data_IF_286602800528
#
_entry.id   IF_286602800528
#
_cell.length_a   1.000
_cell.length_b   1.000
_cell.length_c   1.000
_cell.angle_alpha   90.00
_cell.angle_beta   90.00
_cell.angle_gamma   90.00
#
_symmetry.space_group_name_H-M   'P 1'
#
loop_
_entity.id
_entity.type
_entity.pdbx_description
1 polymer ?
#
# COMPACT_ATOMS: atom_id res chain seq x y z
N UNK A 1 -9.70 3.14 -12.01
CA UNK A 1 -9.72 3.12 -13.09
C UNK A 1 -8.65 2.33 -13.47
N UNK A 2 -8.40 2.13 -14.88
CA UNK A 2 -7.66 1.19 -15.75
C UNK A 2 -6.06 1.76 -15.55
N UNK A 3 -5.09 0.83 -16.02
CA UNK A 3 -3.49 1.24 -16.41
C UNK A 3 -4.14 2.15 -17.45
N UNK A 4 -4.04 2.08 -18.36
CA UNK A 4 -4.60 3.26 -19.08
C UNK A 4 -4.55 4.83 -18.76
N UNK A 5 -5.63 4.93 -17.82
CA UNK A 5 -5.74 6.08 -17.33
C UNK A 5 -4.89 6.32 -16.43
N UNK A 6 -4.17 5.80 -15.61
CA UNK A 6 -3.46 6.04 -14.64
C UNK A 6 -1.88 6.34 -15.79
N UNK A 7 -1.94 5.92 -17.11
CA UNK A 7 -1.26 6.13 -17.57
C UNK A 7 -0.93 7.96 -18.23
N UNK A 8 -2.64 7.83 -18.50
CA UNK A 8 -2.77 9.64 -19.10
C UNK A 8 -2.72 10.49 -17.81
N UNK A 9 -2.38 10.16 -16.86
CA UNK A 9 -1.97 10.73 -15.65
C UNK A 9 -0.73 11.54 -15.79
N UNK A 10 0.39 10.41 -16.26
CA UNK A 10 1.71 10.63 -16.24
C UNK A 10 2.00 11.41 -17.62
N UNK A 11 1.05 11.58 -18.80
CA UNK A 11 1.44 11.64 -19.87
C UNK A 11 0.83 13.79 -19.87
N UNK A 12 0.51 13.56 -18.82
CA UNK A 12 0.10 14.52 -18.33
C UNK A 12 0.75 15.62 -17.70
N UNK A 13 1.89 15.23 -16.90
CA UNK A 13 2.34 15.81 -15.38
C UNK A 13 3.38 16.76 -15.75
N UNK A 14 3.82 16.35 -17.27
CA UNK A 14 4.55 17.73 -17.81
C UNK A 14 3.97 18.64 -18.49
N UNK A 15 2.56 18.59 -18.15
CA UNK A 15 1.95 19.66 -19.31
C UNK A 15 1.28 21.09 -18.34
N UNK A 16 1.56 20.53 -16.71
CA UNK A 16 1.14 21.75 -16.01
C UNK A 16 2.50 22.47 -15.17
N UNK A 17 2.44 23.49 -15.17
CA UNK A 17 3.50 24.76 -14.58
C UNK A 17 3.75 24.97 -13.19
N UNK A 18 2.08 24.59 -12.69
CA UNK A 18 2.27 24.14 -11.11
C UNK A 18 2.30 23.56 -10.46
N UNK A 19 3.45 22.52 -10.33
CA UNK A 19 4.08 21.48 -9.52
C UNK A 19 5.10 22.39 -8.59
N UNK A 20 4.45 21.42 -6.82
CA UNK A 20 5.18 21.86 -6.24
C UNK A 20 6.03 20.36 -5.65
N UNK A 21 7.70 20.94 -5.23
CA UNK A 21 8.26 18.99 -4.71
C UNK A 21 8.33 20.04 -3.30
N UNK A 22 7.85 18.75 -2.35
CA UNK A 22 8.29 18.69 -0.89
C UNK A 22 8.63 17.03 -0.09
N UNK A 23 9.53 17.72 0.45
CA UNK A 23 9.77 16.38 1.50
C UNK A 23 9.22 15.99 2.27
N UNK A 24 8.91 14.49 2.25
CA UNK A 24 7.55 13.78 3.08
C UNK A 24 8.43 13.51 4.55
N UNK A 25 8.11 14.03 5.79
CA UNK A 25 8.64 13.21 7.22
C UNK A 25 7.32 12.42 7.63
N UNK A 26 7.34 11.17 7.78
CA UNK A 26 6.26 10.36 8.22
C UNK A 26 6.70 9.85 10.13
N UNK A 27 5.66 10.21 11.15
CA UNK A 27 6.49 9.97 12.63
C UNK A 27 5.22 9.16 13.11
N UNK A 28 5.81 8.03 13.24
CA UNK A 28 4.74 6.53 13.96
C UNK A 28 4.80 6.98 15.41
N UNK A 29 3.83 7.18 16.21
CA UNK A 29 3.74 6.85 17.52
C UNK A 29 2.62 5.60 17.89
N UNK A 30 2.81 5.25 19.47
CA UNK A 30 1.74 4.81 20.04
C UNK A 30 0.57 5.56 20.70
N UNK A 31 0.71 6.47 20.86
CA UNK A 31 -0.18 7.53 21.61
C UNK A 31 -0.67 8.77 20.76
N UNK A 32 -0.28 9.00 19.52
CA UNK A 32 -0.44 10.01 18.89
C UNK A 32 -1.01 9.43 17.26
N UNK A 33 -0.16 8.24 17.11
CA UNK A 33 -0.65 7.52 15.99
C UNK A 33 0.43 7.98 15.26
N UNK A 34 0.05 8.17 13.35
CA UNK A 34 0.81 8.09 12.25
C UNK A 34 0.74 9.76 11.94
N UNK A 35 1.99 10.84 11.98
CA UNK A 35 1.43 12.11 11.62
C UNK A 35 3.01 12.26 10.49
N UNK A 36 2.44 13.43 9.86
CA UNK A 36 2.69 14.16 8.34
C UNK A 36 3.51 15.33 8.82
N UNK A 37 4.73 15.80 8.33
CA UNK A 37 5.40 17.06 8.07
C UNK A 37 5.57 17.40 6.60
N UNK A 38 5.39 18.17 6.11
CA UNK A 38 5.78 18.26 5.07
C UNK A 38 6.46 19.29 4.69
N UNK A 39 8.06 19.66 3.78
CA UNK A 39 8.72 21.00 3.75
C UNK A 39 8.92 20.98 2.10
N UNK A 40 8.63 22.33 1.93
CA UNK A 40 8.23 22.43 0.24
C UNK A 40 9.69 22.74 -0.52
N UNK A 41 10.75 22.30 -1.36
CA UNK A 41 11.98 22.54 -2.11
C UNK A 41 12.01 23.14 -3.34
N UNK A 42 12.65 24.43 -3.55
CA UNK A 42 12.71 24.85 -5.09
C UNK A 42 13.87 24.09 -5.83
N UNK A 43 14.10 23.58 -6.65
CA UNK A 43 15.13 23.20 -7.41
C UNK A 43 16.17 24.68 -8.30
N UNK A 44 17.05 24.33 -8.55
CA UNK A 44 17.66 25.23 -9.14
C UNK A 44 18.90 24.72 -10.42
N UNK A 45 19.18 25.10 -11.67
CA UNK A 45 18.73 26.21 -11.97
C UNK A 45 17.06 26.30 -12.64
N UNK A 46 16.33 27.12 -12.87
CA UNK A 46 14.77 27.44 -13.17
C UNK A 46 14.51 26.16 -14.22
N UNK A 47 13.60 25.42 -14.36
CA UNK A 47 12.60 24.76 -14.84
C UNK A 47 13.34 22.81 -14.66
N UNK A 48 14.48 23.02 -13.51
CA UNK A 48 14.93 21.38 -13.26
C UNK A 48 13.61 20.77 -12.36
N UNK A 49 12.60 21.19 -11.90
CA UNK A 49 11.87 20.43 -11.89
C UNK A 49 10.80 20.20 -12.41
N UNK A 50 10.63 20.58 -14.11
CA UNK A 50 10.30 20.61 -14.97
C UNK A 50 10.35 19.44 -15.77
N UNK A 51 11.66 19.84 -16.06
CA UNK A 51 12.57 18.52 -16.32
C UNK A 51 12.50 17.15 -15.86
N UNK A 52 12.71 17.21 -14.56
CA UNK A 52 12.50 16.01 -13.83
C UNK A 52 10.99 15.45 -14.07
N UNK A 53 9.70 16.39 -13.72
CA UNK A 53 8.59 15.68 -13.96
C UNK A 53 8.60 15.23 -15.30
N UNK A 54 9.30 15.51 -16.80
CA UNK A 54 9.26 15.21 -18.02
C UNK A 54 10.54 13.58 -17.77
N UNK A 55 11.05 13.11 -16.90
CA UNK A 55 11.44 12.55 -17.07
C UNK A 55 10.87 11.20 -15.84
N UNK A 56 9.97 11.44 -15.36
CA UNK A 56 8.81 10.56 -15.12
C UNK A 56 8.08 10.05 -15.63
N UNK A 57 7.33 11.04 -16.41
CA UNK A 57 6.65 10.65 -17.81
C UNK A 57 6.90 10.20 -18.73
N UNK A 58 8.12 10.42 -19.02
CA UNK A 58 9.40 9.23 -19.71
C UNK A 58 9.45 7.73 -19.54
N UNK A 59 9.27 7.57 -18.37
CA UNK A 59 9.47 6.38 -17.56
C UNK A 59 8.34 5.49 -17.24
N UNK A 60 7.15 6.36 -17.38
CA UNK A 60 6.00 5.56 -17.37
C UNK A 60 5.12 5.72 -18.22
N UNK A 61 5.33 6.30 -19.31
CA UNK A 61 4.74 6.24 -20.77
C UNK A 61 5.48 5.87 -21.73
N UNK A 62 7.01 5.59 -21.18
CA UNK A 62 7.56 4.66 -22.53
C UNK A 62 6.37 3.10 -23.20
N UNK A 63 7.23 2.74 -24.05
CA UNK A 63 6.76 1.35 -24.75
C UNK A 63 7.02 0.85 -24.70
N UNK A 64 8.51 0.58 -24.24
CA UNK A 64 9.37 -0.54 -23.93
C UNK A 64 9.44 -1.04 -22.39
N UNK A 65 9.75 0.45 -21.71
CA UNK A 65 9.69 0.34 -19.98
C UNK A 65 8.05 0.55 -19.00
N UNK A 66 7.01 1.34 -19.68
CA UNK A 66 6.09 2.15 -19.16
C UNK A 66 5.28 1.38 -18.47
N UNK A 67 4.00 2.06 -18.10
CA UNK A 67 2.97 0.85 -17.07
C UNK A 67 2.30 0.19 -17.73
N UNK A 68 2.19 -0.17 -18.70
CA UNK A 68 1.50 -1.17 -19.55
C UNK A 68 2.55 -2.02 -19.82
N UNK A 69 3.92 -2.47 -19.46
CA UNK A 69 4.85 -3.71 -19.04
C UNK A 69 5.03 -3.67 -17.96
N UNK A 70 4.93 -2.67 -17.26
CA UNK A 70 5.12 -2.71 -15.60
C UNK A 70 4.34 -3.19 -14.73
N UNK A 71 2.71 -3.44 -15.23
CA UNK A 71 1.67 -3.95 -14.86
C UNK A 71 1.00 -4.37 -15.52
N UNK A 72 -0.33 -5.52 -15.17
CA UNK A 72 -0.73 -6.45 -15.83
C UNK A 72 -2.80 -6.12 -15.37
N UNK A 73 -2.51 -5.70 -14.28
CA UNK A 73 -3.85 -5.28 -13.39
C UNK A 73 -4.01 -4.15 -12.25
N UNK A 74 -5.42 -3.40 -12.65
CA UNK A 74 -5.72 -2.49 -11.34
C UNK A 74 -6.67 -3.32 -10.34
N UNK A 75 -6.26 -3.40 -8.94
CA UNK A 75 -7.30 -4.01 -8.48
C UNK A 75 -7.86 -3.35 -7.16
N UNK A 76 -8.57 -3.99 -6.57
CA UNK A 76 -8.84 -3.15 -4.82
C UNK A 76 -8.18 -3.47 -4.14
N UNK A 77 -7.26 -3.07 -2.84
CA UNK A 77 -6.30 -3.80 -2.16
C UNK A 77 -7.14 -4.65 -1.22
N UNK A 78 -6.47 -5.81 -1.00
CA UNK A 78 -6.92 -6.96 -0.26
C UNK A 78 -5.98 -7.94 0.39
N UNK A 79 -4.99 -6.92 0.79
CA UNK A 79 -4.07 -7.44 1.79
C UNK A 79 -3.25 -8.78 0.87
N UNK A 80 -3.27 -8.76 -0.54
CA UNK A 80 -2.34 -9.91 -1.38
C UNK A 80 -1.29 -8.89 -1.29
N UNK A 81 0.31 -9.69 -2.28
CA UNK A 81 1.35 -9.27 -2.99
C UNK A 81 1.43 -9.66 -4.08
N UNK A 82 0.48 -9.37 -4.92
CA UNK A 82 0.53 -9.90 -6.38
C UNK A 82 1.74 -9.25 -7.27
N UNK A 83 2.55 -9.56 -7.75
CA UNK A 83 3.51 -8.64 -8.73
C UNK A 83 2.86 -8.45 -9.54
N UNK A 84 3.33 -7.19 -10.62
CA UNK A 84 2.69 -6.45 -11.55
C UNK A 84 1.19 -5.63 -11.46
N UNK A 85 1.01 -5.70 -10.41
CA UNK A 85 -0.39 -5.21 -9.94
C UNK A 85 -0.29 -4.08 -9.39
N UNK A 86 -1.05 -2.62 -9.72
CA UNK A 86 -1.58 -1.77 -8.81
C UNK A 86 -2.43 -1.72 -7.88
N UNK A 87 -2.81 -1.64 -6.57
CA UNK A 87 -3.48 -1.79 -5.90
C UNK A 87 -4.17 -0.28 -5.61
N UNK A 88 -5.74 -0.33 -5.52
CA UNK A 88 -6.36 1.39 -5.31
C UNK A 88 -7.33 0.78 -4.00
N UNK A 89 -7.41 2.05 -3.14
CA UNK A 89 -8.01 1.95 -2.04
C UNK A 89 -8.92 3.80 -2.34
N UNK A 90 -9.20 3.31 -1.89
CA UNK A 90 -10.66 4.89 -1.68
C UNK A 90 -10.49 5.29 -0.21
N UNK A 91 -10.34 6.87 -0.18
CA UNK A 91 -9.93 7.13 1.41
C UNK A 91 -11.05 7.18 2.26
N UNK A 92 -11.44 6.50 2.38
CA UNK A 92 -12.83 5.79 3.05
C UNK A 92 -12.38 4.73 3.60
N UNK A 93 -11.57 3.92 2.88
CA UNK A 93 -11.36 2.80 3.13
C UNK A 93 -10.34 2.55 4.46
N UNK A 94 -10.75 1.35 5.74
CA UNK A 94 -10.38 1.55 7.21
C UNK A 94 -9.09 1.81 7.64
N UNK A 95 -8.15 1.07 6.53
CA UNK A 95 -6.73 0.75 6.47
C UNK A 95 -5.92 1.86 5.96
N UNK A 96 -6.81 3.39 5.59
CA UNK A 96 -6.05 4.79 5.56
C UNK A 96 -7.02 5.64 5.74
N UNK A 97 -8.07 6.22 6.22
CA UNK A 97 -9.60 6.78 6.25
C UNK A 97 -8.99 7.64 8.13
N UNK A 98 -7.69 7.21 8.74
CA UNK A 98 -7.46 8.12 10.13
C UNK A 98 -6.41 8.96 9.40
N UNK A 99 -5.01 8.59 8.58
CA UNK A 99 -3.63 8.84 8.19
C UNK A 99 -3.79 9.77 6.87
N UNK A 100 -4.87 9.02 5.92
CA UNK A 100 -5.49 9.98 4.65
C UNK A 100 -5.55 11.21 5.07
N UNK A 101 -6.31 12.40 5.72
CA UNK A 101 -6.67 13.60 5.94
C UNK A 101 -5.74 14.17 6.66
N UNK A 102 -4.98 13.70 7.18
CA UNK A 102 -3.61 14.24 8.25
C UNK A 102 -2.60 14.16 7.08
N UNK A 103 -2.08 13.36 5.99
CA UNK A 103 -1.26 13.46 5.07
C UNK A 103 -1.76 14.51 4.24
N UNK A 104 -2.64 14.91 3.83
CA UNK A 104 -3.22 15.72 2.79
C UNK A 104 -3.71 17.19 3.52
N UNK A 105 -3.54 17.29 4.51
CA UNK A 105 -3.28 18.72 5.81
C UNK A 105 -1.91 18.81 5.56
N UNK A 106 -1.23 18.31 6.12
CA UNK A 106 0.43 18.10 5.53
C UNK A 106 0.71 18.74 4.43
N UNK A 107 0.08 18.17 3.07
CA UNK A 107 0.50 18.37 2.10
C UNK A 107 0.14 19.93 2.03
N UNK A 108 -0.66 20.31 2.47
CA UNK A 108 -1.43 22.26 1.82
C UNK A 108 -0.85 22.64 2.61
N UNK A 109 -0.31 22.29 3.76
CA UNK A 109 0.50 23.49 4.76
C UNK A 109 2.11 22.75 4.97
N UNK A 110 2.54 23.11 3.58
CA UNK A 110 3.94 22.82 3.87
C UNK A 110 5.22 23.36 4.99
N UNK A 111 6.14 22.65 5.40
CA UNK A 111 6.78 24.12 6.11
C UNK A 111 7.59 24.71 5.40
N UNK A 112 8.11 26.10 5.37
CA UNK A 112 8.98 27.13 5.16
C UNK A 112 10.19 27.23 5.59
N UNK A 113 10.45 26.93 6.69
CA UNK A 113 11.42 27.87 7.27
C UNK A 113 12.73 26.65 7.99
N UNK A 114 12.22 25.58 8.36
CA UNK A 114 13.37 24.20 8.83
C UNK A 114 13.86 23.97 7.37
N UNK A 115 15.47 23.76 7.78
CA UNK A 115 16.91 23.29 6.84
C UNK A 115 16.23 21.95 6.28
N UNK A 116 15.62 22.07 4.98
CA UNK A 116 15.26 20.96 4.55
C UNK A 116 16.09 19.28 4.25
N UNK A 117 17.51 19.87 4.69
CA UNK A 117 18.60 18.59 5.32
C UNK A 117 18.74 17.91 6.34
N UNK A 118 17.98 18.57 7.23
CA UNK A 118 17.60 18.53 8.60
C UNK A 118 16.23 18.16 8.81
N UNK A 119 15.40 18.14 8.06
CA UNK A 119 14.14 17.92 8.00
C UNK A 119 13.82 16.29 8.69
N UNK A 120 14.73 15.41 8.27
CA UNK A 120 14.92 14.27 8.53
C UNK A 120 13.69 13.39 7.68
N UNK A 121 13.95 13.50 6.50
CA UNK A 121 12.74 12.81 5.06
C UNK A 121 12.86 11.58 5.12
N UNK A 122 11.88 10.74 5.20
CA UNK A 122 11.43 9.67 4.40
C UNK A 122 11.04 9.51 2.89
N UNK A 123 10.54 10.14 2.23
CA UNK A 123 10.18 10.25 1.41
C UNK A 123 9.80 11.62 0.43
N UNK A 124 9.62 11.80 -1.06
CA UNK A 124 8.85 13.24 -1.17
C UNK A 124 7.67 13.00 -2.46
N UNK A 125 7.24 14.13 -2.42
CA UNK A 125 5.86 14.29 -2.67
C UNK A 125 6.14 15.45 -3.89
N UNK A 126 5.73 14.66 -5.38
CA UNK A 126 5.15 16.08 -6.45
C UNK A 126 3.64 16.63 -6.05
N UNK A 127 3.49 17.63 -5.63
CA UNK A 127 1.99 17.65 -6.12
C UNK A 127 1.45 19.09 -6.96
N UNK A 128 0.51 18.79 -7.36
CA UNK A 128 -0.24 19.24 -8.58
C UNK A 128 -1.23 19.39 -9.04
N UNK A 129 -1.79 20.04 -10.21
CA UNK A 129 -3.14 19.75 -10.56
C UNK A 129 -2.79 19.66 -12.44
N UNK A 130 -3.90 18.34 -12.72
CA UNK A 130 -3.30 18.45 -13.95
C UNK A 130 -5.10 18.57 -14.78
N UNK A 131 -4.70 19.12 -16.03
CA UNK A 131 -6.11 18.43 -16.70
C UNK A 131 -6.65 17.78 -17.42
N UNK A 132 -7.55 16.75 -17.75
CA UNK A 132 -7.30 15.75 -18.16
C UNK A 132 -9.20 15.89 -18.61
N UNK A 133 -9.54 15.62 -20.04
CA UNK A 133 -10.83 15.38 -20.41
C UNK A 133 -12.01 17.05 -20.01
N UNK A 134 -11.19 17.79 -19.76
CA UNK A 134 -11.70 19.13 -19.26
C UNK A 134 -12.11 19.13 -17.81
N UNK A 135 -11.56 18.19 -16.82
CA UNK A 135 -12.16 18.36 -15.80
C UNK A 135 -10.27 18.71 -15.22
N UNK A 136 -10.14 19.66 -13.91
CA UNK A 136 -9.07 19.99 -13.30
C UNK A 136 -9.06 18.34 -11.78
N UNK A 137 -7.54 17.91 -12.48
CA UNK A 137 -7.71 16.87 -10.93
C UNK A 137 -6.55 16.92 -10.41
N UNK A 138 -6.54 16.96 -9.19
CA UNK A 138 -5.44 17.33 -8.00
C UNK A 138 -4.87 16.09 -8.07
N UNK A 139 -3.58 16.02 -8.47
CA UNK A 139 -2.36 14.71 -8.14
C UNK A 139 -1.49 15.00 -7.10
N UNK A 140 -1.35 13.57 -6.29
CA UNK A 140 0.10 13.46 -5.57
C UNK A 140 0.69 12.57 -6.56
N UNK A 141 1.94 12.01 -6.99
CA UNK A 141 3.22 11.83 -6.86
C UNK A 141 4.12 11.31 -5.56
N UNK A 142 4.14 10.16 -5.15
CA UNK A 142 4.74 9.79 -3.65
C UNK A 142 6.14 8.94 -4.22
N UNK A 143 6.95 9.47 -3.85
CA UNK A 143 8.21 8.52 -3.98
C UNK A 143 8.24 7.93 -2.30
N UNK A 144 8.78 7.01 -2.28
CA UNK A 144 8.72 6.39 -0.81
C UNK A 144 10.41 6.08 -0.27
N UNK A 145 11.28 6.95 -1.52
CA UNK A 145 12.43 6.93 -1.06
C UNK A 145 13.45 8.04 -0.77
N UNK A 146 13.97 7.71 0.54
CA UNK A 146 14.59 8.60 0.83
C UNK A 146 15.03 9.91 0.28
N UNK A 147 14.69 11.12 0.27
CA UNK A 147 15.30 12.13 -0.59
C UNK A 147 17.02 12.99 -0.16
N UNK A 148 17.42 12.55 1.01
CA UNK A 148 18.84 12.94 1.70
C UNK A 148 19.49 12.43 1.64
N UNK A 149 20.52 11.99 1.15
CA UNK A 149 21.70 11.21 0.86
C UNK A 149 22.61 12.11 1.87
N UNK A 150 23.75 11.30 2.32
CA UNK A 150 25.58 11.62 2.49
C UNK A 150 26.43 11.39 1.14
N UNK A 151 26.98 12.23 0.70
CA UNK A 151 28.14 11.15 -0.49
C UNK A 151 29.46 11.17 0.12
N UNK A 152 29.48 10.55 1.23
CA UNK A 152 30.74 10.18 1.39
C UNK A 152 31.72 9.93 0.59
N UNK A 153 32.93 10.57 0.42
CA UNK A 153 34.38 10.54 -0.38
C UNK A 153 33.65 10.68 -2.14
N UNK A 154 32.54 11.45 -1.92
CA UNK A 154 32.44 12.05 -3.57
C UNK A 154 33.25 12.94 -3.39
N UNK A 155 33.10 13.90 -4.72
CA UNK A 155 33.83 15.31 -5.35
C UNK A 155 33.68 15.91 -6.26
N UNK A 156 32.87 16.95 -5.87
CA UNK A 156 32.03 17.82 -7.30
C UNK A 156 33.14 18.46 -7.97
N UNK A 157 33.31 18.68 -9.14
CA UNK A 157 34.45 18.69 -9.90
C UNK A 157 33.44 20.73 -10.68
N UNK A 158 34.62 21.41 -10.19
CA UNK A 158 34.38 22.56 -10.46
C UNK A 158 36.06 23.27 -11.09
N UNK A 159 35.76 23.61 -12.30
CA UNK A 159 37.12 24.35 -13.13
C UNK A 159 38.45 23.28 -12.89
N UNK A 160 38.60 22.15 -13.20
CA UNK A 160 39.60 21.13 -12.84
C UNK A 160 39.93 20.83 -11.55
N UNK A 161 39.16 21.64 -10.23
CA UNK A 161 39.36 21.30 -9.15
C UNK A 161 38.72 20.35 -8.77
N UNK A 162 38.51 19.20 -7.92
CA UNK A 162 37.33 18.61 -7.53
C UNK A 162 37.41 19.09 -5.51
N UNK A 163 36.08 19.16 -5.78
CA UNK A 163 36.32 19.38 -3.68
C UNK A 163 34.93 18.35 -3.25
N UNK A 164 35.30 18.02 -2.27
CA UNK A 164 34.19 17.52 -1.21
C UNK A 164 33.42 17.61 -1.02
N UNK A 165 32.37 16.73 -1.56
CA UNK A 165 30.79 17.44 -1.11
C UNK A 165 30.94 16.68 0.43
N UNK A 166 30.95 17.65 1.40
CA UNK A 166 31.17 17.39 2.78
C UNK A 166 29.43 17.56 3.67
N UNK A 167 28.50 18.09 2.87
CA UNK A 167 27.04 18.27 2.61
C UNK A 167 26.28 16.87 2.49
N UNK A 168 24.79 16.54 3.56
CA UNK A 168 24.04 15.75 2.43
C UNK A 168 23.26 16.83 1.41
N UNK A 169 22.56 15.73 0.42
CA UNK A 169 22.49 16.09 -0.62
C UNK A 169 21.14 15.98 -0.88
N UNK A 170 20.43 16.71 -2.20
CA UNK A 170 19.09 15.80 -2.20
C UNK A 170 19.31 14.73 -3.67
N UNK A 171 18.89 13.94 -3.26
CA UNK A 171 18.65 12.94 -4.78
C UNK A 171 17.17 12.37 -4.78
N UNK A 172 16.70 12.92 -5.95
CA UNK A 172 15.76 12.51 -6.14
C UNK A 172 15.59 11.33 -7.50
N UNK A 173 14.90 10.29 -7.13
CA UNK A 173 14.73 9.31 -8.12
C UNK A 173 12.98 9.37 -8.77
N UNK A 174 13.01 9.05 -9.91
CA UNK A 174 12.18 9.25 -11.26
C UNK A 174 11.12 7.76 -10.52
N UNK A 175 11.04 6.80 -9.81
CA UNK A 175 10.44 5.63 -9.48
C UNK A 175 9.58 6.49 -8.27
N UNK A 176 8.03 6.29 -8.71
CA UNK A 176 6.52 6.75 -7.87
C UNK A 176 6.28 5.48 -7.43
N UNK A 177 5.91 5.20 -6.25
CA UNK A 177 5.35 3.85 -5.21
C UNK A 177 4.02 4.63 -5.19
N UNK A 178 2.89 5.73 -4.95
CA UNK A 178 1.95 5.59 -4.81
C UNK A 178 1.54 7.39 -6.00
N UNK A 179 0.30 6.84 -6.55
CA UNK A 179 0.14 8.01 -7.18
C UNK A 179 -1.85 8.40 -6.08
N UNK A 180 -1.85 9.53 -6.24
CA UNK A 180 -3.16 9.82 -5.21
C UNK A 180 -3.87 10.93 -6.23
N UNK A 181 -5.15 10.53 -6.69
CA UNK A 181 -6.12 11.08 -7.71
C UNK A 181 -7.07 11.32 -7.09
N UNK A 182 -7.85 12.55 -6.56
CA UNK A 182 -8.83 12.73 -6.04
C UNK A 182 -9.05 11.97 -4.43
N UNK A 183 -9.85 11.04 -4.76
CA UNK A 183 -10.53 10.49 -3.28
C UNK A 183 -9.90 8.96 -3.75
N UNK A 184 -8.74 8.42 -4.36
CA UNK A 184 -8.51 7.26 -4.59
C UNK A 184 -6.98 7.00 -4.69
N UNK A 185 -6.02 6.29 -4.22
CA UNK A 185 -4.79 6.25 -3.64
C UNK A 185 -4.65 5.05 -4.60
N UNK A 186 -3.31 4.88 -5.64
CA UNK A 186 -3.34 4.08 -6.14
C UNK A 186 -1.59 3.27 -5.64
N UNK A 187 -1.51 2.16 -5.12
CA UNK A 187 -0.08 1.66 -4.69
C UNK A 187 0.40 1.22 -5.84
N UNK A 188 1.38 1.51 -6.67
CA UNK A 188 2.32 1.03 -7.75
C UNK A 188 3.71 0.03 -7.28
N UNK A 189 3.60 0.57 -5.87
CA UNK A 189 4.66 -0.45 -4.84
C UNK A 189 3.80 -0.70 -3.46
N UNK A 190 4.15 -1.71 -3.01
CA UNK A 190 3.63 -1.61 -1.61
C UNK A 190 4.48 -0.99 -0.46
N UNK A 191 5.16 -0.16 -1.25
CA UNK A 191 5.71 0.95 -0.08
C UNK A 191 4.54 1.72 0.15
N UNK A 192 3.17 1.80 -0.23
CA UNK A 192 2.56 2.78 0.31
C UNK A 192 2.29 2.19 1.60
N UNK A 193 2.05 1.12 1.82
CA UNK A 193 1.52 0.42 3.01
C UNK A 193 2.30 1.32 4.01
N UNK A 194 3.74 1.34 3.93
CA UNK A 194 4.77 2.22 5.06
C UNK A 194 3.87 3.97 4.85
N UNK A 195 3.85 4.47 3.98
CA UNK A 195 3.08 5.48 3.79
C UNK A 195 1.88 6.31 4.72
N UNK A 196 1.05 5.21 4.50
CA UNK A 196 -0.37 5.05 5.76
C UNK A 196 -0.21 4.03 6.79
N UNK A 197 0.82 3.84 7.67
CA UNK A 197 1.44 2.62 8.32
C UNK A 197 0.61 1.64 8.86
N UNK A 198 0.00 0.83 7.23
CA UNK A 198 -1.26 0.01 7.76
C UNK A 198 -1.21 -1.03 8.47
N UNK A 199 0.52 -1.13 8.83
CA UNK A 199 0.48 -2.42 9.59
C UNK A 199 -0.39 -2.47 10.77
N UNK A 200 -0.37 -1.16 11.21
CA UNK A 200 -1.60 -1.07 12.46
C UNK A 200 -2.61 -1.01 12.03
N UNK A 201 -3.18 -1.04 10.81
CA UNK A 201 -4.35 -0.94 10.97
C UNK A 201 -5.20 -2.50 10.51
N UNK A 202 -3.97 -3.28 9.86
CA UNK A 202 -4.16 -4.77 9.64
C UNK A 202 -4.07 -5.54 11.34
N UNK A 203 -3.54 -5.04 12.09
CA UNK A 203 -3.84 -5.56 13.28
C UNK A 203 -5.14 -5.09 13.93
N UNK A 204 -5.27 -4.15 13.97
CA UNK A 204 -6.96 -3.76 14.37
C UNK A 204 -7.83 -4.32 13.71
N UNK A 205 -7.92 -4.75 12.27
CA UNK A 205 -8.87 -5.64 11.83
C UNK A 205 -8.59 -7.02 11.90
N UNK A 206 -7.83 -7.77 12.33
CA UNK A 206 -7.18 -8.67 12.55
C UNK A 206 -8.00 -8.96 13.88
N UNK A 207 -7.78 -7.97 15.25
CA UNK A 207 -8.21 -8.34 16.33
C UNK A 207 -9.97 -8.71 16.11
N UNK A 208 -10.38 -7.26 15.84
CA UNK A 208 -11.57 -7.62 15.35
C UNK A 208 -12.46 -9.00 15.14
N UNK A 209 -11.94 -9.01 13.87
CA UNK A 209 -12.28 -10.29 13.16
C UNK A 209 -12.52 -11.61 13.94
N UNK A 210 -11.04 -11.67 14.61
CA UNK A 210 -10.39 -13.10 15.57
C UNK A 210 -12.05 -13.46 16.41
N UNK A 211 -12.37 -11.88 17.40
CA UNK A 211 -13.28 -11.77 18.60
C UNK A 211 -14.36 -12.34 17.43
N UNK A 212 -14.79 -11.77 16.61
CA UNK A 212 -16.46 -12.25 15.55
C UNK A 212 -16.12 -13.83 15.68
N UNK A 213 -14.96 -14.18 15.07
CA UNK A 213 -14.69 -16.13 14.88
C UNK A 213 -15.07 -16.67 16.39
N UNK A 214 -14.25 -15.87 17.56
CA UNK A 214 -14.01 -16.66 18.81
C UNK A 214 -15.56 -17.06 19.29
N UNK A 215 -16.21 -15.31 19.49
CA UNK A 215 -17.67 -15.05 19.87
C UNK A 215 -18.60 -16.24 19.31
N UNK A 216 -18.69 -17.14 18.07
CA UNK A 216 -19.81 -17.79 17.54
C UNK A 216 -19.27 -18.90 18.42
N UNK A 217 -17.97 -19.42 18.94
CA UNK A 217 -17.77 -20.53 19.64
C UNK A 217 -17.92 -21.63 18.34
N UNK A 218 -17.82 -21.67 16.84
CA UNK A 218 -17.17 -22.31 16.42
C UNK A 218 -15.87 -23.10 16.18
N UNK A 219 -14.89 -22.70 16.61
CA UNK A 219 -14.04 -23.67 17.41
C UNK A 219 -13.47 -24.11 18.64
N UNK A 220 -12.90 -25.03 19.00
CA UNK A 220 -12.83 -26.13 20.27
C UNK A 220 -11.65 -25.33 21.07
N UNK A 221 -10.63 -24.59 20.84
CA UNK A 221 -9.65 -24.22 21.27
C UNK A 221 -9.08 -22.45 20.57
N UNK A 222 -9.40 -21.48 21.00
CA UNK A 222 -9.65 -20.10 21.51
C UNK A 222 -8.41 -19.60 21.35
N UNK A 223 -7.70 -20.24 22.45
CA UNK A 223 -6.49 -19.79 22.63
C UNK A 223 -5.36 -19.38 21.88
N UNK A 224 -5.16 -20.94 21.38
CA UNK A 224 -4.15 -21.30 20.26
C UNK A 224 -4.51 -21.00 18.58
N UNK A 225 -6.03 -20.53 18.88
CA UNK A 225 -6.33 -19.99 17.34
C UNK A 225 -6.16 -18.40 17.38
N UNK A 226 -6.29 -17.60 18.50
CA UNK A 226 -6.02 -16.35 18.18
C UNK A 226 -4.53 -16.11 18.60
N UNK A 227 -3.53 -17.03 18.98
CA UNK A 227 -2.09 -17.20 18.72
C UNK A 227 -1.74 -17.17 17.21
N UNK A 228 -2.22 -18.05 16.38
CA UNK A 228 -1.90 -18.49 15.30
C UNK A 228 -2.29 -16.89 14.29
N UNK A 229 -3.58 -17.01 14.03
CA UNK A 229 -4.09 -15.60 13.78
C UNK A 229 -3.33 -14.02 13.55
N UNK A 230 -2.95 -14.12 14.67
CA UNK A 230 -2.77 -12.71 15.45
C UNK A 230 -1.25 -12.62 14.86
N UNK A 231 -0.79 -13.58 14.54
CA UNK A 231 1.27 -13.56 13.95
C UNK A 231 1.39 -13.56 12.91
N UNK A 232 2.55 -13.33 12.73
CA UNK A 232 3.46 -13.42 11.37
C UNK A 232 2.51 -12.38 10.40
N UNK A 233 2.17 -13.27 8.98
CA UNK A 233 1.54 -12.56 7.88
C UNK A 233 0.00 -12.61 8.09
N UNK A 234 -0.37 -13.47 8.88
CA UNK A 234 -1.71 -13.67 9.18
C UNK A 234 -2.96 -12.37 9.24
N UNK A 235 -2.35 -11.16 10.72
CA UNK A 235 -3.00 -10.10 10.38
C UNK A 235 -3.38 -9.26 8.99
N UNK A 236 -2.32 -9.61 8.12
CA UNK A 236 -2.43 -8.11 6.72
C UNK A 236 -3.55 -9.03 5.62
N UNK A 237 -3.62 -10.89 6.39
CA UNK A 237 -4.89 -11.73 5.29
C UNK A 237 -6.16 -11.24 5.67
N UNK A 238 -6.40 -10.24 6.88
CA UNK A 238 -7.51 -10.31 7.16
C UNK A 238 -8.31 -9.15 6.36
N UNK A 239 -7.75 -8.41 5.44
CA UNK A 239 -8.09 -7.33 4.97
C UNK A 239 -8.92 -7.71 4.03
N UNK A 240 -9.05 -9.02 3.49
CA UNK A 240 -9.99 -9.47 2.81
C UNK A 240 -10.93 -10.74 3.61
N UNK A 241 -11.23 -10.55 4.90
CA UNK A 241 -11.83 -11.00 5.59
C UNK A 241 -13.49 -10.67 5.21
N UNK A 242 -14.21 -12.50 4.65
CA UNK A 242 -15.25 -12.34 4.15
C UNK A 242 -16.54 -13.04 5.52
N UNK A 243 -17.13 -11.81 5.78
CA UNK A 243 -18.38 -11.93 6.71
C UNK A 243 -19.37 -13.04 6.24
N UNK A 244 -19.74 -12.89 5.10
CA UNK A 244 -20.56 -13.70 4.60
C UNK A 244 -20.41 -15.17 4.74
N UNK A 245 -18.64 -15.52 4.59
CA UNK A 245 -18.46 -16.81 4.84
C UNK A 245 -18.58 -17.11 6.41
N UNK A 246 -18.19 -16.61 7.35
CA UNK A 246 -18.14 -16.54 8.52
C UNK A 246 -19.78 -17.06 9.21
N UNK A 247 -20.59 -16.43 8.51
CA UNK A 247 -22.28 -16.19 9.02
C UNK A 247 -22.33 -18.13 8.25
N UNK A 248 -22.31 -18.39 7.19
CA UNK A 248 -22.20 -19.75 6.63
C UNK A 248 -22.15 -20.48 7.56
N UNK A 249 -20.76 -20.78 8.36
CA UNK A 249 -20.13 -21.39 9.25
C UNK A 249 -21.17 -21.10 10.28
N UNK A 250 -22.18 -20.27 10.81
CA UNK A 250 -22.54 -20.89 12.07
C UNK A 250 -23.96 -22.04 11.59
N UNK A 251 -24.46 -22.38 10.88
CA UNK A 251 -24.62 -24.05 10.02
C UNK A 251 -23.94 -24.91 10.48
N UNK A 252 -24.37 -26.05 11.44
CA UNK A 252 -23.41 -27.16 11.67
C UNK A 252 -22.83 -27.71 10.61
N UNK A 253 -23.89 -28.42 9.39
CA UNK A 253 -23.55 -28.89 8.21
C UNK A 253 -23.03 -28.06 7.45
N UNK A 254 -22.89 -26.94 7.43
CA UNK A 254 -22.04 -25.96 6.41
C UNK A 254 -20.49 -26.24 7.24
N UNK A 255 -20.28 -26.44 7.99
CA UNK A 255 -19.01 -26.78 9.23
C UNK A 255 -18.31 -27.88 8.60
N UNK A 256 -19.66 -29.28 8.39
CA UNK A 256 -19.36 -30.31 8.15
C UNK A 256 -18.81 -30.49 6.72
N UNK A 257 -19.12 -29.68 5.82
CA UNK A 257 -19.06 -29.71 4.30
C UNK A 257 -17.34 -29.12 4.08
N UNK A 258 -17.45 -28.22 4.80
CA UNK A 258 -16.39 -27.56 4.43
C UNK A 258 -15.04 -28.24 5.35
N UNK A 259 -15.35 -29.00 6.46
CA UNK A 259 -14.10 -29.70 7.11
C UNK A 259 -13.71 -30.89 6.40
N UNK A 260 -14.37 -31.61 5.17
CA UNK A 260 -14.21 -32.31 4.36
C UNK A 260 -13.33 -31.83 3.28
N UNK A 261 -14.20 -30.43 2.83
CA UNK A 261 -13.45 -29.80 1.58
C UNK A 261 -12.63 -29.52 1.91
N UNK A 262 -11.94 -28.42 2.62
CA UNK A 262 -10.67 -28.30 3.26
C UNK A 262 -10.01 -28.84 3.90
N UNK A 263 -10.32 -30.00 4.44
CA UNK A 263 -8.88 -30.75 5.53
C UNK A 263 -9.27 -30.23 6.65
N UNK A 264 -10.32 -29.86 7.06
CA UNK A 264 -10.22 -29.00 8.47
C UNK A 264 -10.80 -29.75 9.54
N UNK A 265 -10.39 -30.65 10.58
CA UNK A 265 -11.05 -31.40 11.43
C UNK A 265 -11.76 -31.08 12.38
N UNK A 266 -12.82 -31.66 12.73
CA UNK A 266 -14.02 -31.24 13.31
C UNK A 266 -13.49 -32.17 14.92
N UNK A 267 -13.93 -31.27 16.09
CA UNK A 267 -14.33 -31.98 17.41
C UNK A 267 -15.83 -31.72 17.72
N UNK A 268 -16.53 -32.71 17.55
CA UNK A 268 -18.29 -32.29 17.53
C UNK A 268 -18.45 -32.01 16.45
N UNK A 269 -19.33 -30.47 16.93
CA UNK A 269 -19.87 -29.80 15.36
C UNK A 269 -18.68 -28.83 15.69
N UNK A 270 -17.64 -28.31 16.15
CA UNK A 270 -16.64 -27.62 16.14
C UNK A 270 -15.64 -27.31 15.61
N UNK A 271 -14.99 -26.78 14.82
CA UNK A 271 -13.37 -27.01 14.15
C UNK A 271 -12.45 -27.39 15.43
N UNK A 272 -11.72 -28.38 15.07
CA UNK A 272 -10.75 -28.49 15.81
C UNK A 272 -9.16 -27.83 15.81
N UNK A 273 -8.92 -26.81 16.42
CA UNK A 273 -7.88 -25.86 15.53
C UNK A 273 -6.97 -26.17 17.04
N UNK A 274 -6.84 -26.94 17.08
CA UNK A 274 -5.91 -27.69 18.25
C UNK A 274 -3.79 -27.46 17.81
N UNK A 275 -4.51 -27.90 16.58
CA UNK A 275 -3.25 -27.82 15.62
C UNK A 275 -3.39 -26.36 14.83
N UNK A 276 -1.38 -25.78 15.14
CA UNK A 276 -1.26 -24.43 14.49
C UNK A 276 -1.89 -24.22 13.03
N UNK A 277 -1.14 -25.52 12.13
CA UNK A 277 -1.66 -25.45 10.46
C UNK A 277 -3.12 -25.59 10.29
N UNK A 278 -4.35 -25.89 11.40
CA UNK A 278 -5.54 -25.77 11.31
C UNK A 278 -6.37 -24.84 10.97
N UNK A 279 -5.55 -24.28 12.44
CA UNK A 279 -5.86 -22.54 12.48
C UNK A 279 -5.66 -21.71 11.30
N UNK A 280 -4.71 -21.57 10.91
CA UNK A 280 -3.93 -21.10 9.54
C UNK A 280 -4.75 -21.56 8.20
N UNK A 281 -5.45 -22.74 8.27
CA UNK A 281 -6.50 -23.20 7.36
C UNK A 281 -7.35 -22.53 7.19
N UNK A 282 -8.34 -22.61 8.75
CA UNK A 282 -9.33 -21.36 9.19
C UNK A 282 -8.99 -20.16 8.36
N UNK A 283 -7.98 -19.38 9.32
CA UNK A 283 -7.95 -18.25 8.59
C UNK A 283 -8.12 -17.78 7.03
N UNK A 284 -7.00 -18.61 6.43
CA UNK A 284 -7.52 -18.61 4.76
C UNK A 284 -8.20 -18.87 4.17
N UNK A 285 -9.40 -19.70 4.57
CA UNK A 285 -10.72 -20.19 3.90
C UNK A 285 -11.63 -18.51 4.10
N UNK A 286 -11.64 -18.08 5.48
CA UNK A 286 -12.28 -16.61 5.62
C UNK A 286 -11.84 -15.84 5.23
N UNK A 287 -10.80 -15.64 5.00
CA UNK A 287 -10.33 -14.65 4.07
C UNK A 287 -10.09 -14.78 2.70
N UNK A 288 -11.00 -15.51 2.00
CA UNK A 288 -10.49 -15.35 0.74
C UNK A 288 -9.23 -16.03 0.09
N UNK A 289 -8.66 -16.82 0.67
CA UNK A 289 -7.37 -17.43 0.14
C UNK A 289 -7.46 -18.81 -0.08
N UNK A 290 -8.61 -19.51 0.81
CA UNK A 290 -8.71 -21.25 0.26
C UNK A 290 -9.35 -21.21 -1.01
N UNK A 291 -9.13 -22.15 -1.77
CA UNK A 291 -9.69 -22.63 -2.85
C UNK A 291 -9.83 -24.75 -3.19
N UNK A 292 -10.69 -24.77 -3.75
CA UNK A 292 -10.41 -26.23 -4.34
C UNK A 292 -10.29 -26.17 -5.43
N UNK A 293 -8.87 -27.07 -6.32
CA UNK A 293 -8.44 -27.38 -7.73
C UNK A 293 -9.83 -28.11 -7.75
N UNK A 294 -10.21 -28.13 -9.08
CA UNK A 294 -11.67 -28.27 -9.90
C UNK A 294 -11.17 -29.90 -10.75
N UNK A 295 -10.31 -30.43 -10.74
CA UNK A 295 -9.29 -31.49 -11.04
C UNK A 295 -9.29 -32.48 -10.02
N UNK A 296 -8.69 -32.39 -9.13
CA UNK A 296 -8.38 -33.11 -8.34
C UNK A 296 -8.90 -33.09 -6.85
N UNK A 297 -10.09 -31.99 -6.59
CA UNK A 297 -10.59 -31.42 -5.46
C UNK A 297 -9.69 -31.44 -4.25
N UNK A 298 -8.48 -31.24 -4.21
CA UNK A 298 -7.59 -30.59 -3.28
C UNK A 298 -7.58 -29.11 -2.61
N UNK A 299 -7.87 -29.18 -1.59
CA UNK A 299 -7.95 -27.70 -0.95
C UNK A 299 -6.32 -26.89 -1.20
N UNK A 300 -6.64 -25.81 -2.05
CA UNK A 300 -5.49 -24.88 -1.83
C UNK A 300 -4.69 -23.75 -1.69
N UNK A 301 -3.97 -22.88 -1.35
CA UNK A 301 -3.85 -21.70 -0.88
C UNK A 301 -3.70 -20.67 -2.06
N UNK A 302 -4.20 -19.74 -2.37
CA UNK A 302 -4.19 -18.82 -3.56
C UNK A 302 -4.18 -17.33 -3.34
N UNK A 303 -3.18 -16.74 -3.92
CA UNK A 303 -2.52 -15.46 -3.26
C UNK A 303 -4.08 -14.39 -3.08
N UNK A 304 -4.75 -14.59 -3.94
CA UNK A 304 -6.09 -13.51 -3.99
C UNK A 304 -7.50 -14.19 -4.63
N UNK A 305 -8.44 -14.49 -4.59
CA UNK A 305 -9.15 -14.69 -5.09
C UNK A 305 -10.44 -14.01 -5.31
N UNK A 306 -10.48 -13.63 -7.27
CA UNK A 306 -11.29 -13.09 -7.83
C UNK A 306 -12.37 -13.66 -8.72
N UNK A 307 -13.66 -13.21 -8.95
CA UNK A 307 -14.25 -13.61 -9.79
C UNK A 307 -13.81 -13.69 -10.91
N UNK A 308 -14.26 -14.75 -12.16
CA UNK A 308 -14.20 -13.96 -13.50
C UNK A 308 -15.20 -13.61 -14.36
N UNK A 309 -14.62 -12.13 -14.57
CA UNK A 309 -15.44 -11.46 -15.40
C UNK A 309 -15.81 -11.65 -16.85
#
# INVERSE_FOLDING_TARGET
MSISKIKSIFENVSTCEAWSLQLLRIKNSKSTGTTYSTREITLSPEGSLTKFLSEISHRYCSEEEGLEEMFESVTDYDGSTVGKTIYKLTIDNDLISKEYPELIKSIGNPDSEVDPLEFSAQAYILNGIISMDEEELSVNLISMQNPVTSLKHKFLRANGTFTEISDKVISLRTAIDVVIVDKTVYMLTLAGENLFNMERAYRSVCKKEITNITDLGIINDTEAFKTVASHGHNPRKFVSFNESHLQKLKDANNRKKISKKFNIPLDGDKFDVSQPEVADKLVKLLCDRGMVDPFDDNPMEVSSSKKWE
#
